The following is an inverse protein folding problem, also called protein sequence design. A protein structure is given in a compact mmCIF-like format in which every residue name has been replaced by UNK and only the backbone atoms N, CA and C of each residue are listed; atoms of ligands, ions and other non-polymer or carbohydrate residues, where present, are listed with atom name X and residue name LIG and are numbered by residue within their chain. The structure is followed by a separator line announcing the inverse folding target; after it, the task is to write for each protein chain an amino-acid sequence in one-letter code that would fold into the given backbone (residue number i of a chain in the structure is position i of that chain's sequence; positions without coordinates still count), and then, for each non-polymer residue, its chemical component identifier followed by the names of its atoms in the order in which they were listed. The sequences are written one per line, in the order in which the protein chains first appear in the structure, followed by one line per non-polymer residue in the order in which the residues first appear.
data_IF_911899586136
#
_entry.id   IF_911899586136
#
_cell.length_a   1.000
_cell.length_b   1.000
_cell.length_c   1.000
_cell.angle_alpha   90.00
_cell.angle_beta   90.00
_cell.angle_gamma   90.00
#
_symmetry.space_group_name_H-M   'P 1'
#
loop_
_entity.id
_entity.type
_entity.pdbx_description
1 polymer ?
#
# COMPACT_ATOMS: atom_id res chain seq x y z
N UNK A 1 7.72 -14.80 -6.35
CA UNK A 1 8.37 -14.21 -5.30
C UNK A 1 9.93 -14.70 -5.17
N UNK A 2 10.35 -15.70 -5.15
CA UNK A 2 11.58 -16.08 -4.96
C UNK A 2 12.37 -15.77 -5.83
N UNK A 3 12.42 -14.96 -6.83
CA UNK A 3 13.82 -14.89 -7.69
C UNK A 3 13.68 -13.14 -8.58
N UNK A 4 13.35 -12.22 -7.16
CA UNK A 4 13.61 -10.74 -7.78
C UNK A 4 14.42 -10.82 -6.31
N UNK A 5 15.47 -9.65 -6.82
CA UNK A 5 16.20 -8.85 -6.22
C UNK A 5 15.78 -8.28 -5.16
N UNK A 6 15.91 -8.66 -3.79
CA UNK A 6 15.33 -7.22 -3.08
C UNK A 6 16.62 -5.56 -2.80
N UNK A 7 16.36 -5.02 -3.83
CA UNK A 7 17.48 -4.03 -3.34
C UNK A 7 17.06 -3.10 -2.21
N UNK A 8 18.33 -2.62 -1.86
CA UNK A 8 17.70 -1.93 -0.46
C UNK A 8 17.11 0.01 -1.11
N UNK A 9 16.95 -0.38 -1.98
CA UNK A 9 16.30 1.31 -2.69
C UNK A 9 14.30 0.87 -2.66
N UNK A 10 14.27 -0.29 -2.73
CA UNK A 10 12.66 -0.71 -2.86
C UNK A 10 11.60 -0.49 -1.54
N UNK A 11 12.27 -0.30 -0.58
CA UNK A 11 11.26 -0.01 0.52
C UNK A 11 11.19 1.53 0.81
N UNK A 12 12.33 2.18 0.32
CA UNK A 12 12.37 3.87 0.08
C UNK A 12 11.51 4.11 -1.02
N UNK A 13 11.39 3.56 -2.00
CA UNK A 13 10.31 3.74 -2.58
C UNK A 13 9.33 3.36 -3.08
N UNK A 14 9.00 2.16 -2.23
CA UNK A 14 7.10 2.22 -1.55
C UNK A 14 7.02 3.58 -0.61
N UNK A 15 7.86 3.81 0.26
CA UNK A 15 7.48 4.88 0.82
C UNK A 15 6.65 6.34 0.41
N UNK A 16 8.28 6.67 -0.77
CA UNK A 16 7.63 8.02 -1.44
C UNK A 16 6.32 7.64 -2.32
N UNK A 17 5.64 6.28 -2.85
CA UNK A 17 4.38 6.37 -2.93
C UNK A 17 3.78 6.47 -2.14
N UNK A 18 3.62 5.81 -0.54
CA UNK A 18 2.68 6.22 0.80
C UNK A 18 2.48 7.55 0.38
N UNK A 19 3.66 8.50 0.41
CA UNK A 19 3.67 10.59 1.14
C UNK A 19 2.99 10.64 -0.16
N UNK A 20 3.39 10.43 -1.59
CA UNK A 20 2.53 11.05 -2.85
C UNK A 20 1.33 10.66 -2.12
N UNK A 21 0.11 9.43 -2.44
CA UNK A 21 -0.78 9.22 -2.33
C UNK A 21 -1.70 9.93 -1.32
N UNK A 22 -0.92 9.86 0.16
CA UNK A 22 -1.25 11.08 1.36
C UNK A 22 -1.57 12.14 0.60
N UNK A 23 -0.83 12.73 0.21
CA UNK A 23 -0.59 13.94 0.08
C UNK A 23 -1.57 14.27 -0.88
N UNK A 24 -2.04 13.24 -2.12
CA UNK A 24 -3.23 13.70 -3.12
C UNK A 24 -4.72 12.83 -2.24
N UNK A 25 -4.65 12.61 -1.35
CA UNK A 25 -6.04 12.37 -0.22
C UNK A 25 -6.44 10.77 -0.66
N UNK A 26 -5.68 10.25 -1.67
CA UNK A 26 -5.77 8.48 -1.91
C UNK A 26 -5.57 7.87 -0.62
N UNK A 27 -5.66 8.17 0.82
CA UNK A 27 -5.53 7.42 1.72
C UNK A 27 -5.50 6.22 2.23
N UNK A 28 -6.74 5.42 1.07
CA UNK A 28 -6.87 3.87 1.25
C UNK A 28 -5.75 3.31 0.98
N UNK A 29 -5.19 3.58 -0.57
CA UNK A 29 -4.32 3.16 -1.50
C UNK A 29 -3.10 3.48 -0.52
N UNK A 30 -2.71 4.12 -0.27
CA UNK A 30 -1.37 4.19 0.52
C UNK A 30 -1.57 3.16 1.78
N UNK A 31 -2.51 3.07 2.23
CA UNK A 31 -2.86 1.89 2.96
C UNK A 31 -2.46 0.33 2.57
N UNK A 32 -3.11 -0.10 1.18
CA UNK A 32 -2.46 -0.99 0.56
C UNK A 32 -0.45 -0.96 0.12
N UNK A 33 -0.29 -0.01 -0.05
CA UNK A 33 1.25 0.32 -0.43
C UNK A 33 2.25 -0.51 0.87
N UNK A 34 1.14 0.47 2.01
CA UNK A 34 1.98 0.19 3.54
C UNK A 34 2.04 -1.26 4.22
N UNK A 35 0.78 -1.57 3.51
CA UNK A 35 0.73 -3.19 4.14
C UNK A 35 1.93 -4.42 3.18
N UNK A 36 2.08 -3.55 1.75
CA UNK A 36 3.04 -4.31 0.87
C UNK A 36 4.24 -3.86 1.52
N UNK A 37 4.89 -3.04 1.69
CA UNK A 37 6.11 -2.82 2.43
C UNK A 37 6.27 -3.59 3.43
N UNK A 38 5.17 -3.40 4.76
CA UNK A 38 5.84 -3.79 6.01
C UNK A 38 5.63 -5.43 5.86
N UNK A 39 4.77 -6.12 4.95
CA UNK A 39 5.03 -7.60 4.55
C UNK A 39 6.29 -8.23 4.06
N UNK A 40 6.70 -7.21 3.09
CA UNK A 40 8.14 -7.46 2.55
C UNK A 40 8.96 -6.90 3.03
N UNK A 41 9.09 -6.15 4.16
CA UNK A 41 10.30 -5.43 4.06
C UNK A 41 10.22 -5.07 5.94
N UNK A 42 9.24 -5.96 6.84
CA UNK A 42 9.00 -5.48 8.09
C UNK A 42 9.84 -4.75 9.26
N UNK A 43 11.58 -4.63 8.98
CA UNK A 43 12.31 -4.18 10.03
C UNK A 43 12.83 -3.33 9.37
N UNK A 44 12.43 -2.28 8.15
CA UNK A 44 12.99 -1.43 7.69
C UNK A 44 12.41 -0.28 8.43
N UNK A 45 13.30 1.01 7.96
CA UNK A 45 12.90 2.24 8.94
C UNK A 45 11.58 2.65 8.62
N UNK A 46 11.63 2.43 7.04
CA UNK A 46 10.25 2.89 6.23
C UNK A 46 9.00 2.21 6.38
N UNK A 47 9.53 1.04 6.57
CA UNK A 47 7.36 0.79 7.24
C UNK A 47 7.61 1.26 8.48
N UNK A 48 8.11 1.63 9.22
CA UNK A 48 8.13 2.32 10.71
C UNK A 48 8.04 3.80 10.50
N UNK A 49 8.30 4.47 9.86
CA UNK A 49 7.85 5.77 9.16
C UNK A 49 6.54 5.96 8.24
N UNK A 50 6.15 4.79 7.78
CA UNK A 50 5.00 4.72 7.54
C UNK A 50 4.04 4.35 8.38
N UNK A 51 3.91 3.62 9.23
CA UNK A 51 3.03 2.96 10.44
C UNK A 51 2.54 4.48 10.91
N UNK A 52 3.89 5.70 10.71
CA UNK A 52 3.23 6.64 11.93
C UNK A 52 2.42 7.33 11.07
N UNK A 53 2.80 7.56 10.10
CA UNK A 53 1.95 8.20 8.44
C UNK A 53 0.50 7.70 8.20
N UNK A 54 0.38 6.35 8.69
CA UNK A 54 -1.04 5.77 8.40
C UNK A 54 -1.44 5.96 10.03
N UNK A 55 -1.12 5.90 10.76
CA UNK A 55 -1.41 6.52 12.33
C UNK A 55 -2.49 7.48 12.30
N UNK A 56 -1.43 8.45 11.83
CA UNK A 56 -2.06 10.11 12.03
C UNK A 56 -3.10 10.18 11.05
N UNK A 57 -3.41 9.44 9.83
CA UNK A 57 -4.53 9.69 8.99
C UNK A 57 -5.64 8.81 9.26
N UNK A 58 -5.55 8.18 10.43
CA UNK A 58 -6.57 7.80 10.85
C UNK A 58 -7.34 7.03 10.34
N UNK A 59 -6.66 5.83 9.41
CA UNK A 59 -7.42 5.11 8.48
C UNK A 59 -8.44 4.23 8.84
N UNK A 60 -9.95 4.54 8.90
CA UNK A 60 -10.99 3.71 8.70
C UNK A 60 -10.79 2.28 8.37
N UNK A 61 -10.01 1.11 9.45
CA UNK A 61 -10.05 -0.45 9.57
C UNK A 61 -11.10 -1.04 8.87
N UNK A 62 -11.95 -0.68 8.19
CA UNK A 62 -12.99 -1.14 7.88
C UNK A 62 -12.96 -1.61 6.20
N UNK A 63 -11.67 -1.49 6.03
CA UNK A 63 -11.61 -2.45 4.99
C UNK A 63 -12.18 -3.48 3.96
N UNK A 64 -13.35 -3.47 3.51
CA UNK A 64 -14.17 -4.76 3.32
C UNK A 64 -13.07 -5.49 2.84
N UNK A 65 -13.01 -7.00 3.68
CA UNK A 65 -11.92 -7.69 3.65
C UNK A 65 -12.02 -8.44 1.75
N UNK A 66 -10.98 -8.16 0.90
CA UNK A 66 -11.34 -8.81 -0.34
C UNK A 66 -11.29 -10.37 -0.42
N UNK A 67 -12.30 -10.36 -0.06
CA UNK A 67 -12.59 -12.16 -0.81
C UNK A 67 -11.50 -12.43 -2.10
N UNK A 68 -10.68 -13.43 -1.98
CA UNK A 68 -10.03 -14.00 -2.33
C UNK A 68 -10.30 -14.13 -3.97
N UNK A 69 -11.46 -13.65 -4.54
CA UNK A 69 -11.47 -13.98 -6.03
C UNK A 69 -10.24 -13.97 -7.42
N UNK A 70 -9.47 -14.73 -7.76
CA UNK A 70 -8.58 -14.03 -8.70
C UNK A 70 -8.81 -12.80 -9.02
N UNK A 71 -7.68 -12.01 -9.57
CA UNK A 71 -8.08 -10.33 -9.78
C UNK A 71 -8.63 -10.62 -11.38
N UNK A 72 -9.21 -10.92 -11.70
CA UNK A 72 -9.94 -11.08 -13.38
C UNK A 72 -9.24 -9.38 -14.11
N UNK A 73 -8.49 -9.31 -14.52
CA UNK A 73 -7.99 -8.09 -15.31
C UNK A 73 -9.10 -7.32 -16.65
N UNK A 74 -9.87 -8.44 -16.88
CA UNK A 74 -10.63 -8.38 -17.74
C UNK A 74 -12.39 -7.52 -17.27
N UNK A 75 -12.15 -8.15 -16.13
CA UNK A 75 -13.47 -7.53 -15.41
C UNK A 75 -13.55 -6.39 -14.62
N UNK A 76 -12.13 -5.65 -14.41
CA UNK A 76 -11.86 -4.31 -13.43
C UNK A 76 -12.27 -3.95 -14.18
N UNK A 77 -13.57 -2.67 -13.31
CA UNK A 77 -13.55 -1.55 -13.78
C UNK A 77 -13.13 0.12 -13.18
N UNK A 78 -13.26 0.75 -14.12
CA UNK A 78 -12.84 2.35 -13.31
C UNK A 78 -13.11 1.76 -12.09
N UNK A 79 -14.21 1.77 -11.35
CA UNK A 79 -15.03 2.30 -10.09
C UNK A 79 -14.29 1.68 -9.06
N UNK A 80 -13.64 0.14 -9.88
CA UNK A 80 -13.37 -0.98 -8.45
C UNK A 80 -12.21 -0.51 -8.30
N UNK A 81 -10.96 0.25 -8.62
CA UNK A 81 -9.74 0.94 -8.39
C UNK A 81 -10.66 2.19 -7.74
N UNK A 82 -11.08 2.64 -6.70
CA UNK A 82 -11.23 3.83 -5.71
C UNK A 82 -10.60 4.97 -6.59
N UNK A 83 -10.34 5.40 -7.90
CA UNK A 83 -9.78 6.77 -8.51
C UNK A 83 -10.72 7.90 -8.58
N UNK A 84 -11.42 8.12 -6.88
CA UNK A 84 -12.44 9.36 -7.74
C UNK A 84 -13.52 9.11 -7.62
#
# INVERSE_FOLDING_TARGET
LKNYKKSSHIPESIFRLIECYVSLGLVKQSYYFYKILEYNFPRSQWAKESEEIIKEKKINKNLKKFKKKQLDLKSLKPEDFDLI
#
